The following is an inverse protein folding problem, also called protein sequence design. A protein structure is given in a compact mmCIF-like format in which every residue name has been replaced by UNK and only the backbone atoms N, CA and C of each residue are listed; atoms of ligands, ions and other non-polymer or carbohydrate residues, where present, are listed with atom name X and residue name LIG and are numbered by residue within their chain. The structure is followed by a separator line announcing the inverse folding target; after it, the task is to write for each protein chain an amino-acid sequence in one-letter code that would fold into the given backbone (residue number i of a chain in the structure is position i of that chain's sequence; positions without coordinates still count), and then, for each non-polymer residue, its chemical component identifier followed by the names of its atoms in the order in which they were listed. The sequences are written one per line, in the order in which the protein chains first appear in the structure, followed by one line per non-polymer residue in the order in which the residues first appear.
data_IF_929357854492
#
_entry.id   IF_929357854492
#
_cell.length_a   1.000
_cell.length_b   1.000
_cell.length_c   1.000
_cell.angle_alpha   90.00
_cell.angle_beta   90.00
_cell.angle_gamma   90.00
#
_symmetry.space_group_name_H-M   'P 1'
#
loop_
_entity.id
_entity.type
_entity.pdbx_description
1 polymer ?
#
# COMPACT_ATOMS: atom_id res chain seq x y z
N UNK A 1 18.20 20.41 16.54
CA UNK A 1 17.75 19.48 15.73
C UNK A 1 18.40 18.15 16.40
N UNK A 2 17.54 16.97 16.10
CA UNK A 2 17.85 15.31 16.73
C UNK A 2 19.58 15.37 15.45
N UNK A 3 20.59 14.95 15.92
CA UNK A 3 21.46 14.28 15.33
C UNK A 3 21.65 13.26 15.35
N UNK A 4 21.86 12.15 14.39
CA UNK A 4 21.83 10.59 14.02
C UNK A 4 23.26 10.79 13.89
N UNK A 5 24.48 9.33 14.41
CA UNK A 5 25.34 9.41 13.87
C UNK A 5 25.59 7.59 13.91
N UNK A 6 25.59 7.02 12.25
CA UNK A 6 26.25 5.80 11.89
C UNK A 6 27.57 5.43 12.43
N UNK A 7 27.86 4.69 13.01
CA UNK A 7 29.06 3.92 13.63
C UNK A 7 29.27 2.68 12.87
N UNK A 8 30.60 2.15 12.76
CA UNK A 8 30.67 0.94 11.70
C UNK A 8 30.70 0.76 10.59
N UNK A 9 29.81 1.58 10.06
CA UNK A 9 29.16 1.33 8.58
C UNK A 9 29.84 0.62 7.91
N UNK A 10 29.32 -0.42 7.03
CA UNK A 10 30.14 -1.18 6.02
C UNK A 10 30.64 0.22 4.63
N UNK A 11 31.63 -0.49 4.48
CA UNK A 11 32.53 0.39 3.81
C UNK A 11 31.86 0.11 1.94
N UNK A 12 30.99 -0.73 1.88
CA UNK A 12 30.64 -1.08 0.57
C UNK A 12 29.20 -0.17 0.68
N UNK A 13 28.73 -0.23 1.78
CA UNK A 13 27.35 0.53 2.11
C UNK A 13 27.59 1.96 2.14
N UNK A 14 28.60 2.40 2.81
CA UNK A 14 28.65 4.24 2.91
C UNK A 14 29.45 4.26 1.21
N UNK A 15 29.94 3.63 0.76
CA UNK A 15 30.19 4.52 -1.02
C UNK A 15 28.93 3.93 -1.54
N UNK A 16 28.20 3.55 -1.63
CA UNK A 16 27.04 3.22 -2.22
C UNK A 16 26.26 4.17 -1.87
N UNK A 17 25.94 4.73 -1.02
CA UNK A 17 25.30 5.68 -0.35
C UNK A 17 25.85 6.96 -1.14
N UNK A 18 27.24 7.20 -1.12
CA UNK A 18 27.86 8.54 -1.74
C UNK A 18 27.72 8.45 -2.94
N UNK A 19 27.56 7.52 -3.43
CA UNK A 19 27.28 7.43 -5.30
C UNK A 19 25.99 7.33 -5.52
N UNK A 20 24.54 7.04 -4.85
CA UNK A 20 23.25 7.62 -4.69
C UNK A 20 23.37 9.23 -4.49
N UNK A 21 24.03 9.68 -3.17
CA UNK A 21 24.02 10.87 -3.30
C UNK A 21 24.16 11.71 -4.75
N UNK A 22 25.23 11.43 -4.80
CA UNK A 22 25.71 12.43 -6.34
C UNK A 22 25.34 11.82 -7.77
N UNK A 23 24.35 10.97 -7.37
CA UNK A 23 23.41 10.58 -8.48
C UNK A 23 22.48 11.82 -8.67
N UNK A 24 21.56 11.64 -6.81
CA UNK A 24 20.41 12.53 -7.02
C UNK A 24 20.99 13.80 -6.51
N UNK A 25 22.23 14.78 -6.50
CA UNK A 25 22.76 15.99 -6.56
C UNK A 25 22.07 16.34 -5.01
N UNK A 26 22.07 15.69 -4.35
CA UNK A 26 21.80 15.78 -2.62
C UNK A 26 23.39 15.40 -1.69
N UNK A 27 23.11 16.14 -0.46
CA UNK A 27 24.03 15.70 0.29
C UNK A 27 24.05 14.37 0.93
N UNK A 28 24.87 13.67 1.64
CA UNK A 28 24.87 12.14 1.45
C UNK A 28 23.65 11.92 3.08
N UNK A 29 23.54 13.17 3.99
CA UNK A 29 22.62 12.82 5.00
C UNK A 29 21.31 12.90 4.42
N UNK A 30 21.08 13.58 3.41
CA UNK A 30 19.79 14.02 2.84
C UNK A 30 19.45 13.17 2.19
N UNK A 31 20.40 12.52 1.44
CA UNK A 31 20.32 10.53 1.04
C UNK A 31 19.76 9.63 2.02
N UNK A 32 20.36 9.58 3.56
CA UNK A 32 19.95 9.04 4.28
C UNK A 32 18.98 8.71 5.12
N UNK A 33 18.82 10.40 5.18
CA UNK A 33 17.35 10.49 5.88
C UNK A 33 16.39 10.09 4.64
N UNK A 34 16.18 10.05 3.30
CA UNK A 34 15.37 9.91 2.27
C UNK A 34 15.67 8.13 2.20
N UNK A 35 16.07 7.55 2.37
CA UNK A 35 16.35 6.15 2.25
C UNK A 35 15.66 5.42 3.63
N UNK A 36 15.71 6.07 4.68
CA UNK A 36 15.08 5.86 5.82
C UNK A 36 13.91 5.60 5.33
N UNK A 37 13.36 7.29 5.14
CA UNK A 37 11.85 7.30 4.92
C UNK A 37 11.13 6.68 3.88
N UNK A 38 11.78 6.20 3.01
CA UNK A 38 11.97 5.10 2.07
C UNK A 38 11.32 4.09 2.31
N UNK A 39 11.92 3.31 3.01
CA UNK A 39 11.91 2.31 4.00
C UNK A 39 10.56 2.13 5.56
N UNK A 40 10.92 3.05 6.01
CA UNK A 40 9.60 3.29 6.75
C UNK A 40 8.18 3.43 6.24
N UNK A 41 8.10 4.10 5.29
CA UNK A 41 6.83 4.10 4.01
C UNK A 41 6.54 2.53 3.61
N UNK A 42 7.87 1.71 3.27
CA UNK A 42 7.37 0.49 2.86
C UNK A 42 6.56 -0.37 3.98
N UNK A 43 7.86 -0.44 4.70
CA UNK A 43 6.82 -0.94 6.31
C UNK A 43 5.65 -0.93 6.38
N UNK A 44 5.18 0.75 6.73
CA UNK A 44 4.04 0.86 6.48
C UNK A 44 2.95 0.48 6.13
N UNK A 45 3.12 0.63 4.37
CA UNK A 45 2.29 -0.13 3.27
C UNK A 45 2.49 -1.23 3.19
N UNK A 46 3.19 -2.65 4.26
CA UNK A 46 2.96 -3.62 4.34
C UNK A 46 2.30 -4.16 5.39
N UNK A 47 2.10 -3.02 6.51
CA UNK A 47 0.98 -3.28 7.51
C UNK A 47 -0.11 -2.81 6.78
N UNK A 48 -0.17 -1.79 6.17
CA UNK A 48 -2.07 -1.74 5.44
C UNK A 48 -2.11 -2.87 4.25
N UNK A 49 -1.10 -3.63 3.82
CA UNK A 49 -1.63 -4.73 3.16
C UNK A 49 -2.22 -5.75 3.81
N UNK A 50 -1.67 -6.34 5.03
CA UNK A 50 -2.18 -6.73 5.93
C UNK A 50 -3.57 -6.87 6.70
N UNK A 51 -3.83 -5.62 6.87
CA UNK A 51 -4.96 -5.44 7.57
C UNK A 51 -6.05 -5.07 5.88
N UNK A 52 -5.93 -5.50 4.72
CA UNK A 52 -6.81 -4.79 3.85
C UNK A 52 -7.76 -6.33 3.95
N UNK A 53 -7.05 -7.82 3.82
CA UNK A 53 -7.97 -8.48 4.20
C UNK A 53 -8.68 -8.64 5.12
N UNK A 54 -8.49 -8.61 6.23
CA UNK A 54 -9.37 -8.63 7.20
C UNK A 54 -10.61 -7.87 7.22
N UNK A 55 -10.18 -5.92 6.59
CA UNK A 55 -10.94 -4.95 6.26
C UNK A 55 -12.16 -5.90 5.05
N UNK A 56 -12.14 -6.41 4.11
CA UNK A 56 -12.46 -7.03 3.31
C UNK A 56 -13.39 -7.75 3.92
N UNK A 57 -12.94 -8.64 4.86
CA UNK A 57 -13.68 -10.06 5.66
C UNK A 57 -15.30 -9.62 6.32
N UNK A 58 -14.51 -8.05 7.44
CA UNK A 58 -15.60 -7.52 8.02
C UNK A 58 -16.45 -7.01 7.17
N UNK A 59 -16.50 -6.52 6.17
CA UNK A 59 -17.49 -5.61 5.27
C UNK A 59 -18.02 -6.57 4.49
N UNK A 60 -17.99 -7.72 4.48
CA UNK A 60 -18.33 -9.15 3.75
C UNK A 60 -19.50 -9.01 4.44
N UNK A 61 -18.88 -9.48 5.94
CA UNK A 61 -19.71 -10.44 6.96
C UNK A 61 -20.60 -9.08 7.36
N UNK A 62 -20.29 -7.73 7.19
CA UNK A 62 -21.43 -6.76 7.71
C UNK A 62 -22.67 -6.71 6.33
N UNK A 63 -22.29 -6.37 5.10
CA UNK A 63 -23.43 -6.54 4.10
C UNK A 63 -24.11 -7.94 4.27
N UNK A 64 -23.82 -9.02 4.63
CA UNK A 64 -24.41 -10.47 4.67
C UNK A 64 -25.57 -10.39 6.01
N UNK A 65 -25.67 -9.55 6.72
CA UNK A 65 -26.69 -9.51 7.67
C UNK A 65 -27.73 -8.18 7.49
N UNK A 66 -27.48 -7.96 6.44
CA UNK A 66 -28.53 -6.52 6.02
C UNK A 66 -29.56 -7.14 5.96
N UNK A 67 -30.43 -6.92 5.85
CA UNK A 67 -32.12 -7.27 5.24
C UNK A 67 -32.23 -7.23 3.56
N UNK A 68 -32.63 -8.14 3.19
CA UNK A 68 -32.42 -8.32 1.23
C UNK A 68 -33.98 -7.57 1.10
N UNK A 69 -34.02 -6.39 0.16
CA UNK A 69 -34.87 -5.13 -0.31
C UNK A 69 -35.51 -5.77 -1.38
N UNK A 70 -35.03 -6.66 -2.38
CA UNK A 70 -35.13 -6.64 -3.59
C UNK A 70 -34.36 -8.35 -3.59
N UNK A 71 -35.18 -8.78 -4.57
CA UNK A 71 -35.14 -10.95 -4.36
C UNK A 71 -35.04 -10.88 -5.63
N UNK A 72 -34.95 -10.10 -6.36
CA UNK A 72 -35.18 -10.43 -7.99
C UNK A 72 -33.64 -10.52 -8.30
N UNK A 73 -33.33 -11.70 -9.14
CA UNK A 73 -32.42 -12.01 -9.70
C UNK A 73 -31.32 -11.00 -10.33
N UNK A 74 -30.46 -11.04 -10.29
CA UNK A 74 -29.50 -10.44 -11.00
C UNK A 74 -29.64 -9.75 -12.37
N UNK A 75 -29.73 -10.66 -13.10
CA UNK A 75 -30.39 -10.37 -14.74
C UNK A 75 -31.07 -9.40 -14.58
N UNK A 76 -32.50 -9.40 -13.98
CA UNK A 76 -33.71 -8.95 -13.89
C UNK A 76 -33.51 -7.40 -13.32
N UNK A 77 -32.50 -7.35 -12.30
CA UNK A 77 -31.69 -6.27 -11.89
C UNK A 77 -31.28 -5.08 -12.67
N UNK A 78 -30.49 -6.07 -13.39
CA UNK A 78 -29.45 -5.31 -14.66
C UNK A 78 -30.11 -5.00 -15.76
N UNK A 79 -31.95 -5.19 -16.16
CA UNK A 79 -32.12 -5.29 -17.33
C UNK A 79 -32.22 -6.07 -17.99
N UNK A 80 -31.51 -7.33 -18.08
CA UNK A 80 -31.29 -7.98 -18.59
C UNK A 80 -32.30 -9.03 -19.06
N UNK A 81 -32.07 -9.62 -20.52
CA UNK A 81 -33.15 -10.89 -20.93
C UNK A 81 -32.93 -11.85 -20.84
N UNK A 82 -33.73 -13.52 -20.86
CA UNK A 82 -32.83 -14.56 -20.87
C UNK A 82 -32.04 -14.96 -21.55
N UNK A 83 -31.60 -14.43 -22.76
CA UNK A 83 -30.48 -14.02 -23.63
C UNK A 83 -29.15 -13.45 -23.11
N UNK A 84 -29.30 -12.60 -21.91
CA UNK A 84 -28.32 -12.04 -21.27
C UNK A 84 -28.23 -10.23 -22.51
N UNK A 85 -29.27 -10.30 -23.29
CA UNK A 85 -29.18 -8.64 -23.90
C UNK A 85 -30.22 -7.79 -23.02
N UNK A 86 -29.73 -6.42 -23.38
CA UNK A 86 -30.88 -5.48 -22.40
C UNK A 86 -32.03 -5.41 -23.12
N UNK A 87 -33.10 -5.57 -22.32
CA UNK A 87 -34.51 -5.41 -22.92
C UNK A 87 -34.86 -3.55 -22.95
#
# INVERSE_FOLDING_TARGET
MPNLTLRDVPADLHLWLKQQAEAHRRSLNEEVILQLDALRSLAARQSDADLRPARIRAIAAHAARLPVLDERPEAEVLGLGADGLPR
#
